data_IF_439905697379
#
_entry.id   IF_439905697379
#
_cell.length_a   1.000
_cell.length_b   1.000
_cell.length_c   1.000
_cell.angle_alpha   90.00
_cell.angle_beta   90.00
_cell.angle_gamma   90.00
#
_symmetry.space_group_name_H-M   'P 1'
#
loop_
_entity.id
_entity.type
_entity.pdbx_description
1 polymer ?
#
# COMPACT_ATOMS: atom_id res chain seq x y z
N UNK A 1 -56.65 6.20 33.89
CA UNK A 1 -55.83 7.52 34.33
C UNK A 1 -54.72 7.37 34.17
N UNK A 2 -54.55 7.63 33.07
CA UNK A 2 -53.29 7.89 31.96
C UNK A 2 -52.57 9.55 32.83
N UNK A 3 -51.40 9.07 32.88
CA UNK A 3 -50.56 10.62 33.51
C UNK A 3 -50.02 10.84 32.33
N UNK A 4 -50.40 12.13 31.85
CA UNK A 4 -50.02 13.08 30.57
C UNK A 4 -48.40 13.49 31.32
N UNK A 5 -47.69 12.87 30.52
CA UNK A 5 -45.57 13.29 30.91
C UNK A 5 -45.57 15.08 30.41
N UNK A 6 -45.04 15.65 31.09
CA UNK A 6 -44.98 17.49 30.75
C UNK A 6 -43.79 17.16 29.77
N UNK A 7 -43.79 17.81 28.62
CA UNK A 7 -42.82 18.35 27.74
C UNK A 7 -41.76 19.15 28.28
N UNK A 8 -40.75 18.81 28.98
CA UNK A 8 -39.51 20.22 28.94
C UNK A 8 -39.14 20.56 27.97
N UNK A 9 -39.69 21.38 27.37
CA UNK A 9 -38.56 22.66 26.14
C UNK A 9 -37.52 23.45 26.66
N UNK A 10 -36.56 23.02 25.83
CA UNK A 10 -35.18 23.59 25.67
C UNK A 10 -35.46 24.66 25.26
N UNK A 11 -34.80 26.06 26.34
CA UNK A 11 -34.81 27.18 26.37
C UNK A 11 -33.89 27.93 24.98
N UNK A 12 -34.57 29.08 24.53
CA UNK A 12 -32.87 29.53 23.46
C UNK A 12 -32.21 29.93 24.36
N UNK A 13 -32.01 30.36 25.22
CA UNK A 13 -30.65 30.77 25.89
C UNK A 13 -29.69 29.74 26.35
N UNK A 14 -30.42 28.29 26.44
CA UNK A 14 -29.50 26.94 27.01
C UNK A 14 -29.08 26.11 26.04
N UNK A 15 -29.64 26.20 24.51
CA UNK A 15 -29.08 26.08 23.56
C UNK A 15 -28.00 26.88 22.77
N UNK A 16 -27.91 28.15 23.18
CA UNK A 16 -27.28 28.80 22.62
C UNK A 16 -25.66 28.71 23.91
N UNK A 17 -26.05 28.68 24.89
CA UNK A 17 -24.76 28.59 26.17
C UNK A 17 -24.31 27.18 25.73
N UNK A 18 -24.87 25.96 25.36
CA UNK A 18 -24.50 24.48 24.85
C UNK A 18 -23.48 24.88 23.58
N UNK A 19 -23.36 25.25 22.28
CA UNK A 19 -22.90 25.69 21.08
C UNK A 19 -22.08 26.49 21.41
N UNK A 20 -21.79 27.10 22.55
CA UNK A 20 -20.74 27.89 22.75
C UNK A 20 -19.47 27.00 23.77
N UNK A 21 -20.46 26.75 24.98
CA UNK A 21 -19.23 25.28 25.30
C UNK A 21 -18.02 24.46 24.68
N UNK A 22 -19.50 23.71 23.71
CA UNK A 22 -19.09 22.81 22.48
C UNK A 22 -17.96 23.09 21.65
N UNK A 23 -18.18 24.73 21.49
CA UNK A 23 -17.06 25.01 20.27
C UNK A 23 -15.66 25.36 20.96
N UNK A 24 -15.94 24.81 21.83
CA UNK A 24 -14.50 25.57 23.11
C UNK A 24 -13.76 24.25 23.23
N UNK A 25 -14.48 23.29 23.43
CA UNK A 25 -13.83 21.98 23.69
C UNK A 25 -14.05 21.29 22.40
N UNK A 26 -14.25 21.66 21.55
CA UNK A 26 -14.08 21.10 20.20
C UNK A 26 -12.87 21.89 19.75
N UNK A 27 -12.96 22.78 19.54
CA UNK A 27 -11.10 23.30 19.49
C UNK A 27 -10.10 22.71 20.14
N UNK A 28 -9.95 22.44 21.09
CA UNK A 28 -8.89 21.45 22.06
C UNK A 28 -8.68 20.29 21.66
N UNK A 29 -9.74 19.51 21.09
CA UNK A 29 -9.62 17.98 20.93
C UNK A 29 -8.57 18.13 19.68
N UNK A 30 -9.06 18.73 18.78
CA UNK A 30 -8.13 19.02 17.25
C UNK A 30 -6.63 19.04 17.26
N UNK A 31 -6.57 19.91 18.55
CA UNK A 31 -5.16 20.12 18.60
C UNK A 31 -4.20 19.05 19.24
N UNK A 32 -5.19 17.98 20.59
CA UNK A 32 -4.59 16.75 20.91
C UNK A 32 -4.65 15.80 19.45
N UNK A 33 -5.30 15.33 18.59
CA UNK A 33 -4.91 14.52 17.71
C UNK A 33 -3.84 15.09 16.54
N UNK A 34 -3.22 13.95 16.34
CA UNK A 34 -2.71 14.68 14.95
C UNK A 34 -3.01 13.95 14.05
N UNK A 35 -3.74 14.44 12.94
CA UNK A 35 -4.62 13.83 12.36
C UNK A 35 -3.97 13.65 10.80
N UNK A 36 -2.96 14.55 10.79
CA UNK A 36 -1.97 14.50 9.56
C UNK A 36 -1.35 13.35 9.88
N UNK A 37 -0.57 12.70 11.22
CA UNK A 37 -0.08 11.39 11.18
C UNK A 37 -1.19 10.34 11.29
N UNK A 38 -2.63 9.82 11.67
CA UNK A 38 -3.28 9.03 10.92
C UNK A 38 -3.32 8.98 9.31
N UNK A 39 -3.36 10.13 8.94
CA UNK A 39 -3.88 9.96 7.54
C UNK A 39 -2.73 9.29 7.02
N UNK A 40 -1.48 10.13 7.34
CA UNK A 40 -0.32 9.20 6.26
C UNK A 40 0.16 7.37 6.88
N UNK A 41 -0.47 7.31 8.07
CA UNK A 41 -0.37 5.54 8.55
C UNK A 41 -1.17 5.08 7.81
N UNK A 42 -2.51 5.37 7.31
CA UNK A 42 -3.71 4.83 6.44
C UNK A 42 -3.30 4.89 5.39
N UNK A 43 -2.39 5.65 4.45
CA UNK A 43 -2.03 5.67 3.14
C UNK A 43 -0.65 4.63 3.13
N UNK A 44 -0.01 4.63 3.61
CA UNK A 44 1.44 3.60 3.72
C UNK A 44 0.95 1.99 4.40
N UNK A 45 -0.36 1.66 5.04
CA UNK A 45 -0.82 0.50 5.51
C UNK A 45 -1.92 0.70 4.18
N UNK A 46 -2.32 1.00 3.24
CA UNK A 46 -2.81 0.95 2.03
C UNK A 46 -2.11 0.69 0.93
N UNK A 47 -0.61 1.13 0.46
CA UNK A 47 0.13 0.71 -0.36
C UNK A 47 0.34 -0.20 0.44
N UNK A 48 0.80 -0.83 1.92
CA UNK A 48 2.13 -1.84 1.82
C UNK A 48 0.70 -3.30 1.71
N UNK A 49 -0.65 -2.97 1.89
CA UNK A 49 -1.75 -4.34 1.57
C UNK A 49 -2.00 -4.37 -0.09
N UNK A 50 -1.40 -3.44 -0.98
CA UNK A 50 -1.77 -3.33 -2.57
C UNK A 50 -0.60 -4.00 -2.83
N UNK A 51 0.49 -3.88 -2.44
CA UNK A 51 2.08 -4.29 -3.02
C UNK A 51 2.09 -5.61 -2.34
N UNK A 52 1.61 -6.51 -1.45
CA UNK A 52 1.63 -7.26 -0.64
C UNK A 52 1.02 -8.17 -1.45
N UNK A 53 -0.59 -7.88 -2.15
CA UNK A 53 -1.21 -8.60 -2.78
C UNK A 53 -0.45 -8.93 -4.00
N UNK A 54 -0.42 -8.02 -5.00
CA UNK A 54 0.45 -7.86 -6.21
C UNK A 54 1.61 -9.59 -6.11
N UNK A 55 2.61 -8.61 -5.44
CA UNK A 55 4.03 -9.72 -4.85
C UNK A 55 2.98 -10.91 -4.77
N UNK A 56 2.29 -11.49 -3.80
CA UNK A 56 1.78 -12.79 -3.77
C UNK A 56 1.34 -13.11 -5.14
N UNK A 57 0.35 -12.26 -5.97
CA UNK A 57 0.54 -12.88 -6.92
C UNK A 57 1.36 -13.04 -8.06
N UNK A 58 1.91 -12.37 -8.63
CA UNK A 58 3.66 -12.61 -8.77
C UNK A 58 4.41 -14.06 -8.57
N UNK A 59 4.49 -13.97 -7.71
CA UNK A 59 5.20 -15.03 -7.01
C UNK A 59 3.99 -16.72 -7.47
N UNK A 60 3.37 -16.56 -7.43
CA UNK A 60 2.11 -17.47 -7.61
C UNK A 60 2.16 -17.93 -8.80
N UNK A 61 2.50 -16.36 -9.86
CA UNK A 61 2.10 -16.77 -11.58
C UNK A 61 3.78 -17.56 -11.78
N UNK A 62 5.11 -16.94 -11.34
CA UNK A 62 6.49 -17.62 -11.76
C UNK A 62 6.01 -18.65 -11.12
N UNK A 63 5.84 -19.41 -9.67
CA UNK A 63 5.85 -20.41 -9.42
C UNK A 63 4.92 -21.72 -10.21
N UNK A 64 3.78 -20.82 -10.89
CA UNK A 64 2.87 -22.08 -11.92
C UNK A 64 3.78 -21.78 -13.70
N UNK A 65 4.38 -20.70 -13.99
CA UNK A 65 4.92 -20.50 -15.46
C UNK A 65 6.27 -21.66 -15.32
N UNK A 66 6.02 -23.01 -16.28
CA UNK A 66 6.83 -23.87 -16.02
C UNK A 66 7.99 -23.53 -17.31
N UNK A 67 7.59 -22.90 -18.22
CA UNK A 67 8.63 -22.37 -19.34
C UNK A 67 9.69 -21.10 -19.36
N UNK A 68 9.83 -20.77 -17.83
CA UNK A 68 10.94 -19.66 -17.79
C UNK A 68 10.27 -18.13 -18.25
N UNK A 69 9.97 -17.73 -18.66
CA UNK A 69 9.05 -16.55 -19.48
C UNK A 69 8.23 -15.36 -18.48
N UNK A 70 8.82 -14.81 -17.87
CA UNK A 70 8.78 -13.94 -16.81
C UNK A 70 7.36 -13.05 -17.52
N UNK A 71 7.83 -13.09 -18.61
CA UNK A 71 6.67 -11.82 -19.29
C UNK A 71 5.18 -12.32 -18.99
N UNK A 72 5.46 -13.63 -19.18
CA UNK A 72 3.35 -13.96 -18.58
C UNK A 72 3.37 -13.82 -17.14
N UNK A 73 3.90 -13.17 -16.49
CA UNK A 73 4.04 -12.70 -15.18
C UNK A 73 4.15 -11.40 -15.00
N UNK A 74 4.37 -10.43 -15.76
CA UNK A 74 4.38 -9.11 -16.08
C UNK A 74 3.23 -8.43 -16.07
N UNK A 75 2.68 -7.31 -15.72
CA UNK A 75 1.59 -6.91 -15.25
C UNK A 75 0.34 -7.07 -14.91
N UNK A 76 -0.92 -6.52 -13.94
CA UNK A 76 -1.72 -6.31 -13.47
C UNK A 76 -2.73 -7.46 -14.26
N UNK A 77 -3.20 -7.61 -15.69
CA UNK A 77 -3.89 -8.57 -16.29
C UNK A 77 -3.14 -9.92 -16.45
N UNK A 78 -1.74 -10.23 -16.29
CA UNK A 78 -1.36 -11.27 -16.54
C UNK A 78 -1.63 -12.15 -15.06
N UNK A 79 -0.89 -11.37 -13.83
CA UNK A 79 -1.30 -12.47 -12.76
C UNK A 79 -2.64 -12.20 -12.29
N UNK A 80 -3.81 -12.07 -12.99
CA UNK A 80 -4.93 -12.65 -12.28
C UNK A 80 -6.06 -11.56 -11.88
N UNK A 81 -5.21 -10.17 -11.76
CA UNK A 81 -5.44 -8.61 -11.48
C UNK A 81 -6.38 -8.07 -11.93
N UNK A 82 -7.33 -7.08 -11.54
CA UNK A 82 -8.60 -6.48 -12.42
C UNK A 82 -7.88 -5.42 -12.92
N UNK A 83 -6.51 -5.05 -12.76
CA UNK A 83 -6.25 -3.82 -13.16
C UNK A 83 -4.37 -3.61 -12.20
N UNK A 84 -4.15 -2.50 -12.80
CA UNK A 84 -2.86 -1.60 -12.04
C UNK A 84 -3.40 -1.48 -10.66
N UNK A 85 -3.21 -1.39 -9.59
CA UNK A 85 -3.56 -0.89 -8.30
C UNK A 85 -3.03 0.52 -8.71
N UNK A 86 -4.51 1.48 -8.51
CA UNK A 86 -4.48 2.72 -8.23
C UNK A 86 -5.06 3.30 -6.62
N UNK A 87 -4.14 4.27 -6.46
CA UNK A 87 -4.23 4.41 -5.36
C UNK A 87 -5.20 6.23 -5.44
N UNK A 88 -6.31 6.22 -4.70
CA UNK A 88 -6.65 7.20 -4.37
C UNK A 88 -5.82 8.41 -3.85
N UNK A 89 -4.62 8.20 -3.10
CA UNK A 89 -4.18 8.64 -2.39
C UNK A 89 -2.77 9.39 -2.54
N UNK A 90 -2.27 9.38 -3.70
CA UNK A 90 -0.79 9.68 -4.44
C UNK A 90 0.06 8.93 -4.53
N UNK A 91 -0.26 7.31 -4.09
CA UNK A 91 0.78 6.68 -4.73
C UNK A 91 1.28 6.00 -5.80
N UNK A 92 2.32 6.21 -6.35
CA UNK A 92 2.41 5.64 -7.34
C UNK A 92 3.28 4.11 -7.83
N UNK A 93 2.32 3.53 -9.06
CA UNK A 93 3.29 2.12 -8.70
C UNK A 93 3.78 1.92 -9.94
N UNK A 94 4.53 0.91 -10.43
CA UNK A 94 5.49 0.87 -11.47
C UNK A 94 6.12 -0.87 -11.21
N UNK A 95 5.61 -1.20 -12.55
CA UNK A 95 6.25 -2.58 -12.99
C UNK A 95 7.37 -2.51 -13.66
N UNK A 96 8.04 -3.80 -12.91
CA UNK A 96 9.89 -3.63 -13.95
C UNK A 96 10.16 -5.10 -14.27
N UNK A 97 10.55 -5.43 -15.55
CA UNK A 97 10.58 -6.56 -15.91
C UNK A 97 12.33 -6.53 -16.74
N UNK A 98 12.90 -7.87 -16.18
CA UNK A 98 14.36 -8.05 -16.72
C UNK A 98 14.18 -9.44 -17.43
N UNK A 99 14.18 -9.97 -18.78
CA UNK A 99 14.32 -11.26 -19.46
C UNK A 99 16.09 -11.03 -19.73
N UNK A 100 16.64 -11.80 -18.81
CA UNK A 100 18.29 -12.30 -19.81
C UNK A 100 17.92 -13.15 -20.41
N UNK A 101 19.20 -13.55 -21.23
CA UNK A 101 19.56 -14.46 -22.32
C UNK A 101 19.98 -15.80 -21.67
N UNK A 102 19.76 -16.99 -22.09
CA UNK A 102 20.47 -18.11 -21.58
C UNK A 102 21.14 -18.32 -20.73
N UNK A 103 21.09 -18.69 -19.86
CA UNK A 103 21.98 -18.55 -18.39
C UNK A 103 22.01 -17.37 -17.83
N UNK A 104 20.93 -15.90 -17.30
CA UNK A 104 20.91 -14.81 -16.48
C UNK A 104 19.45 -15.26 -15.97
N UNK A 105 19.49 -14.46 -14.97
CA UNK A 105 18.37 -14.22 -14.07
C UNK A 105 17.68 -13.43 -13.95
N UNK A 106 16.59 -13.87 -14.55
CA UNK A 106 15.10 -12.79 -15.06
C UNK A 106 14.74 -12.55 -13.52
N UNK A 107 13.96 -11.60 -13.90
CA UNK A 107 13.03 -10.61 -12.60
C UNK A 107 11.50 -10.06 -13.42
N UNK A 108 10.72 -10.13 -12.02
CA UNK A 108 9.35 -9.25 -12.02
C UNK A 108 9.41 -8.34 -10.76
N UNK A 109 9.66 -7.31 -10.82
CA UNK A 109 9.24 -6.33 -9.22
C UNK A 109 8.24 -5.34 -10.08
N UNK A 110 7.74 -5.32 -8.72
CA UNK A 110 6.54 -4.31 -8.31
C UNK A 110 6.85 -3.54 -7.21
N UNK A 111 6.67 -1.91 -7.45
CA UNK A 111 7.33 -1.10 -6.58
C UNK A 111 5.38 -0.24 -6.17
N UNK A 112 5.97 0.06 -4.82
CA UNK A 112 4.87 1.48 -5.23
C UNK A 112 5.45 2.07 -4.17
N UNK A 113 4.78 3.77 -4.43
CA UNK A 113 5.60 4.72 -3.83
C UNK A 113 5.04 5.65 -3.60
N UNK A 114 4.93 6.20 -1.88
CA UNK A 114 4.25 7.79 -1.49
C UNK A 114 5.33 8.29 -1.53
N UNK A 115 5.26 9.87 -2.64
CA UNK A 115 6.09 10.97 -2.00
C UNK A 115 6.23 11.57 -3.53
N UNK A 116 7.48 13.02 -3.35
CA UNK A 116 7.85 13.35 -5.14
C UNK A 116 8.78 12.28 -5.77
N UNK A 117 8.68 12.29 -7.20
CA UNK A 117 10.12 11.62 -7.49
C UNK A 117 11.47 11.79 -7.43
N UNK A 118 12.29 11.16 -7.33
CA UNK A 118 13.44 10.89 -5.99
C UNK A 118 13.62 9.53 -5.23
N UNK A 119 14.73 9.45 -4.55
CA UNK A 119 15.04 8.62 -4.13
C UNK A 119 14.46 8.40 -2.41
N UNK A 120 13.43 10.07 -2.53
CA UNK A 120 13.01 10.78 -0.83
C UNK A 120 11.78 10.10 -0.73
N UNK A 121 11.30 9.20 -0.67
CA UNK A 121 9.66 8.59 -0.56
C UNK A 121 9.81 7.06 -0.16
N UNK A 122 8.53 7.03 0.74
CA UNK A 122 8.54 5.60 1.38
C UNK A 122 8.21 4.44 0.04
N UNK A 123 9.01 3.71 0.05
CA UNK A 123 8.59 3.01 -1.17
C UNK A 123 9.18 1.09 -0.68
N UNK A 124 7.86 0.66 -1.09
CA UNK A 124 7.60 -0.86 -0.48
C UNK A 124 7.48 -1.53 -2.32
N UNK A 125 8.47 -2.59 -1.96
CA UNK A 125 8.18 -3.82 -3.31
C UNK A 125 8.72 -4.89 -3.50
N UNK A 126 8.33 -5.61 -4.25
CA UNK A 126 9.22 -6.75 -4.36
C UNK A 126 9.85 -7.25 -5.92
N UNK A 127 10.88 -7.98 -5.26
CA UNK A 127 11.39 -8.66 -6.66
C UNK A 127 11.64 -9.80 -6.79
N UNK A 128 10.85 -10.14 -7.87
CA UNK A 128 10.74 -11.95 -7.76
C UNK A 128 11.94 -12.36 -8.66
N UNK A 129 12.56 -12.94 -8.50
CA UNK A 129 13.96 -13.75 -9.60
C UNK A 129 13.47 -15.21 -9.81
N UNK A 130 13.64 -15.80 -11.23
CA UNK A 130 14.03 -16.96 -11.84
C UNK A 130 15.24 -16.69 -11.83
N UNK A 131 15.92 -17.84 -11.42
CA UNK A 131 17.20 -18.52 -12.03
C UNK A 131 17.45 -19.26 -12.68
N UNK A 132 17.69 -19.61 -14.10
CA UNK A 132 17.78 -20.57 -14.86
C UNK A 132 18.97 -21.44 -15.16
N UNK A 133 19.84 -20.88 -14.08
CA UNK A 133 21.41 -21.34 -14.18
C UNK A 133 20.50 -23.31 -14.22
N UNK A 134 19.47 -23.55 -13.72
CA UNK A 134 19.51 -24.83 -13.79
C UNK A 134 18.46 -24.93 -14.99
N UNK A 135 18.09 -24.36 -15.62
CA UNK A 135 16.87 -24.97 -16.68
C UNK A 135 17.05 -25.42 -17.61
N UNK A 136 16.70 -27.18 -17.37
CA UNK A 136 17.65 -28.40 -18.41
C UNK A 136 15.74 -27.93 -19.77
N UNK A 137 15.40 -27.12 -19.61
CA UNK A 137 13.87 -27.45 -20.68
C UNK A 137 12.71 -27.67 -20.17
N UNK A 138 12.21 -27.82 -18.99
CA UNK A 138 11.11 -28.54 -18.84
C UNK A 138 10.50 -28.41 -17.14
N UNK A 139 11.67 -27.73 -16.29
CA UNK A 139 11.73 -26.81 -15.13
C UNK A 139 11.48 -25.72 -15.03
N UNK A 140 10.51 -24.96 -14.37
CA UNK A 140 10.96 -23.48 -13.92
C UNK A 140 12.51 -23.63 -13.49
N UNK A 141 13.39 -23.02 -13.35
CA UNK A 141 14.24 -22.56 -12.81
C UNK A 141 13.84 -22.30 -10.70
N UNK A 142 15.38 -22.00 -10.33
CA UNK A 142 14.66 -21.88 -8.51
C UNK A 142 13.96 -20.27 -8.74
N UNK A 143 12.69 -20.34 -8.21
CA UNK A 143 11.87 -18.98 -7.77
C UNK A 143 12.64 -18.38 -6.45
N UNK A 144 13.09 -17.03 -6.50
CA UNK A 144 13.62 -16.55 -4.93
C UNK A 144 12.42 -15.15 -5.03
N UNK A 145 11.83 -14.97 -3.83
CA UNK A 145 11.24 -13.69 -3.79
C UNK A 145 11.79 -13.14 -2.47
N UNK A 146 12.53 -12.14 -3.34
CA UNK A 146 12.89 -11.14 -2.49
C UNK A 146 12.34 -9.62 -2.46
N UNK A 147 11.07 -9.62 -1.16
CA UNK A 147 10.73 -8.18 -0.26
C UNK A 147 11.62 -7.69 -0.05
N UNK A 148 11.65 -6.84 -0.45
CA UNK A 148 12.68 -5.93 -0.01
C UNK A 148 12.10 -4.37 -0.30
N UNK A 149 12.03 -3.91 1.13
CA UNK A 149 11.63 -2.27 1.74
C UNK A 149 12.74 -1.65 0.82
N UNK A 150 12.79 -1.13 0.12
CA UNK A 150 13.92 -0.43 -0.82
C UNK A 150 13.72 1.30 -0.04
N UNK A 151 14.65 1.75 0.62
CA UNK A 151 15.22 2.89 1.26
C UNK A 151 14.76 3.94 1.28
N UNK A 152 14.96 4.09 2.82
CA UNK A 152 14.67 5.46 3.48
C UNK A 152 15.18 6.74 2.72
N UNK A 153 14.78 7.67 1.74
CA UNK A 153 15.87 8.69 1.39
C UNK A 153 14.86 9.94 1.87
N UNK A 154 15.78 10.95 2.88
CA UNK A 154 15.27 12.99 2.32
C UNK A 154 13.79 12.79 3.13
N UNK A 155 13.23 11.88 4.48
CA UNK A 155 12.65 12.46 5.43
C UNK A 155 13.22 11.64 6.77
N UNK A 156 13.20 12.69 7.44
CA UNK A 156 13.96 12.47 8.89
C UNK A 156 13.30 10.46 9.80
N UNK A 157 14.38 10.29 9.53
CA UNK A 157 14.59 8.68 9.40
C UNK A 157 13.67 8.08 10.40
N UNK A 158 12.30 8.23 10.47
CA UNK A 158 11.10 8.01 11.57
C UNK A 158 9.85 7.57 11.09
N UNK A 159 9.82 7.69 9.87
CA UNK A 159 8.07 7.93 9.11
C UNK A 159 7.30 7.22 8.03
N UNK A 160 8.68 5.88 8.00
CA UNK A 160 7.64 4.79 7.27
C UNK A 160 7.19 4.04 8.03
N UNK A 161 6.02 3.38 8.14
CA UNK A 161 6.13 2.43 9.18
C UNK A 161 7.10 0.89 8.77
N UNK A 162 8.12 0.46 9.68
CA UNK A 162 9.03 -0.60 9.65
C UNK A 162 7.93 -1.61 10.04
N UNK A 163 7.79 -2.85 8.99
CA UNK A 163 6.97 -3.65 9.37
C UNK A 163 7.66 -5.22 9.56
#
# INVERSE_FOLDING_TARGET
MNKLSSPRGFTLIELIGTIVVLSVIAGIIIALINPAGQIRRTKENTMYARTTEVCSAIYTCMNGQFKGDVSQCYGAASVGLKGNPTDPTSATYEWTKSSGSTGATDYVSFKGRIGTSGQDGCMLGCKITNNFADYLGEKAGTVVANISEVSKGGFDGSDCIAY
#
